data_IF_421310721705
#
_entry.id   IF_421310721705
#
_cell.length_a   1.000
_cell.length_b   1.000
_cell.length_c   1.000
_cell.angle_alpha   90.00
_cell.angle_beta   90.00
_cell.angle_gamma   90.00
#
_symmetry.space_group_name_H-M   'P 1'
#
loop_
_entity.id
_entity.type
_entity.pdbx_description
1 polymer ?
#
# COMPACT_ATOMS: atom_id res chain seq x y z
N UNK A 1 -5.84 -12.97 -33.09
CA UNK A 1 -7.34 -13.05 -33.09
C UNK A 1 -7.93 -14.23 -32.18
N UNK A 2 -7.58 -14.39 -31.09
CA UNK A 2 -8.68 -15.71 -30.53
C UNK A 2 -9.14 -15.83 -29.16
N UNK A 3 -8.58 -13.94 -28.49
CA UNK A 3 -8.85 -13.98 -27.15
C UNK A 3 -10.38 -13.80 -26.82
N UNK A 4 -11.04 -13.43 -27.94
CA UNK A 4 -12.37 -12.66 -28.18
C UNK A 4 -13.66 -13.46 -27.24
N UNK A 5 -13.15 -15.02 -27.71
CA UNK A 5 -14.45 -16.10 -27.67
C UNK A 5 -14.42 -16.36 -26.14
N UNK A 6 -13.61 -16.09 -25.38
CA UNK A 6 -13.40 -16.61 -23.55
C UNK A 6 -14.50 -16.10 -22.73
N UNK A 7 -15.09 -14.71 -23.33
CA UNK A 7 -15.51 -13.78 -22.30
C UNK A 7 -16.90 -13.84 -22.44
N UNK A 8 -17.77 -14.07 -23.59
CA UNK A 8 -18.98 -14.46 -24.22
C UNK A 8 -19.78 -15.57 -23.05
N UNK A 9 -18.44 -17.04 -22.73
CA UNK A 9 -19.25 -17.89 -21.82
C UNK A 9 -19.67 -17.84 -20.55
N UNK A 10 -19.18 -16.81 -20.01
CA UNK A 10 -19.23 -16.17 -18.68
C UNK A 10 -20.72 -15.52 -18.22
N UNK A 11 -20.77 -14.39 -19.28
CA UNK A 11 -22.22 -13.69 -19.09
C UNK A 11 -23.56 -14.92 -19.72
N UNK A 12 -23.51 -15.78 -20.10
CA UNK A 12 -24.32 -17.17 -20.39
C UNK A 12 -24.47 -17.62 -18.77
N UNK A 13 -24.23 -18.06 -18.17
CA UNK A 13 -23.88 -18.71 -16.68
C UNK A 13 -24.69 -17.58 -16.11
N UNK A 14 -24.57 -16.50 -15.62
CA UNK A 14 -25.62 -15.93 -14.94
C UNK A 14 -27.05 -15.99 -14.77
N UNK A 15 -27.59 -16.28 -16.20
CA UNK A 15 -29.06 -16.57 -15.99
C UNK A 15 -29.45 -18.21 -15.59
N UNK A 16 -28.66 -18.97 -15.48
CA UNK A 16 -29.08 -20.23 -15.17
C UNK A 16 -28.51 -20.62 -13.90
N UNK A 17 -29.67 -20.55 -12.60
CA UNK A 17 -29.07 -21.03 -11.28
C UNK A 17 -28.69 -22.02 -10.92
N UNK A 18 -27.49 -22.27 -11.24
CA UNK A 18 -26.15 -23.22 -11.10
C UNK A 18 -25.49 -22.71 -9.37
N UNK A 19 -25.56 -23.84 -8.44
CA UNK A 19 -24.84 -23.53 -7.37
C UNK A 19 -22.99 -23.01 -7.56
N UNK A 20 -22.90 -21.91 -7.10
CA UNK A 20 -21.57 -21.22 -7.09
C UNK A 20 -20.53 -22.01 -6.53
N UNK A 21 -20.79 -23.38 -6.03
CA UNK A 21 -19.80 -23.35 -5.14
C UNK A 21 -18.15 -24.26 -5.94
N UNK A 22 -18.85 -24.64 -7.10
CA UNK A 22 -17.74 -25.19 -7.83
C UNK A 22 -16.61 -24.74 -8.98
N UNK A 23 -16.84 -23.35 -9.56
CA UNK A 23 -16.52 -22.44 -10.33
C UNK A 23 -15.83 -21.60 -9.89
N UNK A 24 -15.48 -21.23 -8.35
CA UNK A 24 -14.66 -20.34 -7.93
C UNK A 24 -13.93 -20.80 -7.71
N UNK A 25 -13.76 -22.40 -6.77
CA UNK A 25 -12.68 -23.53 -7.00
C UNK A 25 -11.69 -23.51 -7.85
N UNK A 26 -12.86 -23.83 -9.10
CA UNK A 26 -12.04 -24.04 -10.35
C UNK A 26 -11.22 -22.74 -10.97
N UNK A 27 -11.33 -21.93 -10.69
CA UNK A 27 -10.88 -20.63 -11.75
C UNK A 27 -9.33 -20.23 -10.70
N UNK A 28 -9.33 -20.46 -9.28
CA UNK A 28 -8.24 -20.88 -8.38
C UNK A 28 -7.34 -21.51 -9.14
N UNK A 29 -7.89 -22.56 -9.47
CA UNK A 29 -7.17 -23.45 -10.00
C UNK A 29 -6.00 -23.28 -10.93
N UNK A 30 -7.16 -23.43 -12.20
CA UNK A 30 -6.37 -22.73 -13.45
C UNK A 30 -5.58 -21.61 -13.58
N UNK A 31 -5.76 -20.20 -12.78
CA UNK A 31 -5.34 -19.33 -12.65
C UNK A 31 -3.37 -19.53 -11.89
N UNK A 32 -3.46 -20.59 -10.97
CA UNK A 32 -2.43 -21.26 -10.42
C UNK A 32 -1.85 -22.17 -11.45
N UNK A 33 -2.44 -22.92 -12.55
CA UNK A 33 -2.01 -23.58 -13.07
C UNK A 33 -1.24 -23.84 -14.24
N UNK A 34 -1.99 -22.40 -14.64
CA UNK A 34 -1.04 -21.54 -15.84
C UNK A 34 0.41 -20.78 -15.65
N UNK A 35 0.75 -20.53 -13.87
CA UNK A 35 2.05 -20.49 -13.37
C UNK A 35 2.81 -21.24 -13.47
N UNK A 36 2.58 -22.53 -13.47
CA UNK A 36 3.48 -23.52 -13.24
C UNK A 36 4.06 -23.91 -14.85
N UNK A 37 3.68 -23.47 -15.43
CA UNK A 37 4.37 -23.58 -17.14
C UNK A 37 5.55 -22.74 -17.67
N UNK A 38 5.78 -21.90 -16.54
CA UNK A 38 6.88 -21.10 -17.05
C UNK A 38 7.87 -20.98 -16.59
N UNK A 39 9.07 -21.64 -16.62
CA UNK A 39 10.14 -21.68 -16.05
C UNK A 39 10.66 -20.63 -14.98
N UNK A 40 11.09 -20.84 -14.08
CA UNK A 40 11.62 -19.72 -12.77
C UNK A 40 12.47 -19.37 -13.33
N UNK A 41 12.40 -17.42 -13.14
CA UNK A 41 13.21 -16.83 -13.80
C UNK A 41 14.67 -16.88 -13.09
N UNK A 42 15.76 -16.97 -13.96
CA UNK A 42 16.73 -16.50 -13.34
C UNK A 42 17.24 -16.27 -11.83
N UNK A 43 16.81 -14.26 -12.00
CA UNK A 43 16.84 -14.16 -10.49
C UNK A 43 16.11 -14.82 -9.17
N UNK A 44 15.40 -15.66 -9.54
CA UNK A 44 14.61 -16.27 -8.06
C UNK A 44 15.33 -17.60 -7.98
N UNK A 45 16.21 -17.50 -8.88
CA UNK A 45 17.42 -18.80 -7.78
C UNK A 45 18.82 -18.45 -7.20
N UNK A 46 18.80 -16.98 -6.73
CA UNK A 46 19.77 -16.54 -5.91
C UNK A 46 19.75 -16.77 -4.66
N UNK A 47 20.44 -17.54 -4.47
CA UNK A 47 20.53 -18.20 -2.88
C UNK A 47 21.29 -17.21 -2.06
N UNK A 48 21.84 -16.31 -1.67
CA UNK A 48 22.21 -15.38 -1.28
C UNK A 48 21.43 -14.36 -0.62
N UNK A 49 21.26 -13.61 0.69
CA UNK A 49 20.56 -12.33 0.78
C UNK A 49 21.15 -11.31 0.01
N UNK A 50 22.35 -11.23 0.05
CA UNK A 50 22.96 -10.42 -0.30
C UNK A 50 23.20 -9.84 -2.09
N UNK A 51 23.07 -11.27 -2.75
CA UNK A 51 22.68 -11.66 -4.07
C UNK A 51 21.37 -11.05 -4.64
N UNK A 52 20.29 -11.29 -3.87
CA UNK A 52 19.08 -11.35 -4.24
C UNK A 52 18.58 -9.26 -3.36
N UNK A 53 19.31 -8.64 -2.55
CA UNK A 53 19.68 -7.15 -2.89
C UNK A 53 20.00 -6.16 -3.59
N UNK A 54 21.16 -7.41 -4.28
CA UNK A 54 21.83 -6.44 -4.84
C UNK A 54 21.57 -6.30 -6.50
N UNK A 55 20.48 -7.61 -6.54
CA UNK A 55 20.04 -7.60 -7.76
C UNK A 55 18.43 -6.84 -8.10
N UNK A 56 18.02 -6.77 -6.80
CA UNK A 56 16.63 -5.56 -6.64
C UNK A 56 17.26 -3.87 -6.50
N UNK A 57 18.28 -3.70 -6.56
CA UNK A 57 18.43 -2.97 -6.76
C UNK A 57 18.95 -2.23 -7.64
N UNK A 58 19.71 -3.37 -8.09
CA UNK A 58 20.10 -3.07 -9.75
C UNK A 58 18.97 -2.83 -10.74
N UNK A 59 17.73 -3.49 -10.89
CA UNK A 59 16.97 -4.01 -11.38
C UNK A 59 16.09 -2.74 -10.94
N UNK A 60 15.75 -1.83 -9.67
CA UNK A 60 14.78 -0.80 -10.10
C UNK A 60 15.29 0.82 -9.57
N UNK A 61 16.97 0.65 -9.94
CA UNK A 61 17.70 2.34 -9.40
C UNK A 61 17.30 2.78 -10.60
N UNK A 62 16.56 2.81 -11.58
CA UNK A 62 16.30 3.39 -13.10
C UNK A 62 15.19 3.55 -13.41
N UNK A 63 14.14 3.09 -12.03
CA UNK A 63 13.24 3.48 -12.47
C UNK A 63 12.05 2.62 -13.46
N UNK A 64 11.16 3.00 -13.98
CA UNK A 64 10.84 2.27 -15.30
C UNK A 64 9.62 3.45 -15.85
N UNK A 65 8.97 2.81 -17.39
CA UNK A 65 8.18 3.70 -18.03
C UNK A 65 6.72 3.26 -17.95
N UNK A 66 6.71 1.84 -17.14
CA UNK A 66 5.41 1.04 -16.88
C UNK A 66 5.68 0.97 -15.51
N UNK A 67 4.25 -0.40 -14.93
CA UNK A 67 4.33 -1.53 -13.76
C UNK A 67 5.03 -2.98 -14.00
N UNK A 68 5.58 -2.61 -15.62
CA UNK A 68 5.65 -4.17 -16.05
C UNK A 68 6.34 -5.27 -15.08
N UNK A 69 7.45 -4.25 -14.84
CA UNK A 69 8.81 -4.90 -13.54
C UNK A 69 7.83 -5.35 -12.38
N UNK A 70 7.41 -4.49 -12.04
CA UNK A 70 6.63 -4.73 -10.58
C UNK A 70 5.73 -6.00 -10.80
N UNK A 71 5.00 -6.11 -12.31
CA UNK A 71 3.96 -7.42 -11.97
C UNK A 71 5.26 -8.77 -12.49
N UNK A 72 6.21 -8.56 -13.12
CA UNK A 72 6.75 -10.08 -13.47
C UNK A 72 7.63 -10.15 -12.08
N UNK A 73 8.04 -9.22 -11.31
CA UNK A 73 8.49 -9.75 -10.06
C UNK A 73 7.76 -10.35 -8.71
N UNK A 74 6.23 -9.39 -8.53
CA UNK A 74 5.36 -10.08 -8.02
C UNK A 74 4.75 -11.76 -8.59
N UNK A 75 4.99 -11.46 -9.50
CA UNK A 75 4.29 -12.89 -10.42
C UNK A 75 5.38 -14.04 -9.88
N UNK A 76 7.33 -13.99 -10.34
CA UNK A 76 7.82 -14.62 -9.86
C UNK A 76 8.12 -15.27 -8.62
N UNK A 77 7.91 -14.17 -7.52
CA UNK A 77 7.76 -14.40 -6.13
C UNK A 77 6.65 -14.90 -5.72
N UNK A 78 5.57 -15.06 -6.42
CA UNK A 78 4.36 -15.53 -6.26
C UNK A 78 4.35 -17.32 -6.45
N UNK A 79 5.34 -17.51 -7.14
CA UNK A 79 5.71 -18.97 -8.17
C UNK A 79 6.57 -19.77 -6.79
N UNK A 80 6.79 -19.09 -5.99
CA UNK A 80 7.85 -19.66 -5.12
C UNK A 80 6.96 -20.20 -4.39
N UNK A 81 7.84 -21.30 -3.25
CA UNK A 81 6.80 -21.86 -2.37
C UNK A 81 7.16 -20.85 -1.22
N UNK A 82 6.20 -21.17 -0.33
CA UNK A 82 5.88 -19.75 0.56
C UNK A 82 7.21 -19.44 2.07
N UNK A 83 7.95 -20.37 2.04
CA UNK A 83 9.14 -20.09 3.09
C UNK A 83 10.21 -19.70 2.18
N UNK A 84 10.13 -20.00 0.61
CA UNK A 84 11.14 -19.00 -0.14
C UNK A 84 10.69 -17.57 -0.26
N UNK A 85 9.17 -17.26 -0.70
CA UNK A 85 8.54 -15.90 -0.96
C UNK A 85 8.96 -15.32 0.62
N UNK A 86 8.83 -15.86 1.51
CA UNK A 86 8.87 -14.96 2.66
C UNK A 86 10.42 -14.58 2.62
N UNK A 87 11.48 -15.14 2.49
CA UNK A 87 12.88 -14.94 2.25
C UNK A 87 13.15 -13.82 1.13
N UNK A 88 12.29 -13.69 0.04
CA UNK A 88 12.70 -12.67 -0.67
C UNK A 88 11.84 -11.40 -0.42
N UNK A 89 10.77 -11.39 0.23
CA UNK A 89 10.08 -10.06 0.67
C UNK A 89 11.10 -9.73 1.72
N UNK A 90 11.54 -10.38 2.72
CA UNK A 90 12.69 -9.61 3.36
C UNK A 90 13.80 -9.41 3.04
N UNK A 91 14.54 -9.57 2.18
CA UNK A 91 15.34 -9.36 0.93
C UNK A 91 14.92 -7.52 0.65
N UNK A 92 13.42 -7.76 -0.46
CA UNK A 92 12.91 -6.25 -0.45
C UNK A 92 13.18 -5.22 0.25
N UNK A 93 12.66 -6.06 1.84
CA UNK A 93 12.70 -5.06 3.14
C UNK A 93 13.99 -4.15 3.12
N UNK A 94 14.75 -5.25 2.68
CA UNK A 94 16.21 -4.86 3.20
C UNK A 94 16.61 -3.98 2.21
N UNK A 95 16.80 -3.86 0.90
CA UNK A 95 16.79 -3.01 -0.36
C UNK A 95 16.19 -2.10 -0.33
N UNK A 96 14.72 -1.87 0.36
CA UNK A 96 13.93 -0.93 -0.10
C UNK A 96 14.43 0.39 0.29
N UNK A 97 14.79 0.71 1.21
CA UNK A 97 15.68 2.36 1.50
C UNK A 97 16.93 2.74 0.55
N UNK A 98 17.28 1.31 -0.25
CA UNK A 98 18.81 1.63 -0.61
C UNK A 98 18.45 2.23 -2.61
N UNK A 99 16.87 1.63 -2.43
CA UNK A 99 15.94 2.61 -4.10
C UNK A 99 15.67 3.33 -4.13
N UNK A 100 15.81 4.46 -4.85
CA UNK A 100 15.41 5.78 -5.14
C UNK A 100 14.48 5.83 -4.80
N UNK A 101 13.55 7.23 -4.02
CA UNK A 101 12.21 6.85 -4.85
C UNK A 101 11.64 7.96 -6.14
N UNK A 102 12.62 8.74 -6.21
CA UNK A 102 12.54 9.27 -8.24
C UNK A 102 13.48 8.75 -9.10
N UNK A 103 13.09 8.33 -10.29
CA UNK A 103 14.27 8.35 -11.32
C UNK A 103 15.21 9.12 -11.21
N UNK A 104 16.80 9.02 -10.81
CA UNK A 104 17.75 9.76 -10.79
C UNK A 104 18.26 10.43 -12.25
N UNK A 105 17.72 9.86 -13.33
CA UNK A 105 17.50 10.77 -14.84
C UNK A 105 17.06 11.99 -14.51
N UNK A 106 17.26 12.76 -14.59
CA UNK A 106 16.44 14.45 -14.75
C UNK A 106 15.63 14.47 -16.37
N UNK A 107 16.45 13.73 -16.87
CA UNK A 107 15.71 13.52 -17.86
C UNK A 107 14.29 13.08 -18.35
N UNK A 108 13.95 11.83 -17.53
CA UNK A 108 13.11 10.86 -17.27
C UNK A 108 12.19 11.27 -15.97
N UNK A 109 11.98 12.20 -16.03
CA UNK A 109 10.78 12.94 -15.17
C UNK A 109 9.62 12.01 -15.02
N UNK A 110 9.13 11.59 -16.20
CA UNK A 110 7.74 10.79 -16.73
C UNK A 110 7.89 9.60 -15.95
N UNK A 111 9.34 9.09 -15.65
CA UNK A 111 9.36 7.82 -14.72
C UNK A 111 8.76 7.05 -13.70
N UNK A 112 8.39 6.29 -13.26
CA UNK A 112 7.94 5.62 -12.14
C UNK A 112 9.24 5.54 -11.29
N UNK A 113 9.23 5.99 -10.43
CA UNK A 113 10.86 5.96 -9.84
C UNK A 113 10.45 4.21 -9.04
N UNK A 114 11.94 4.05 -8.77
CA UNK A 114 12.41 2.27 -8.26
C UNK A 114 11.62 1.80 -6.74
N UNK A 115 11.05 2.73 -5.99
CA UNK A 115 10.58 2.71 -4.62
C UNK A 115 9.14 2.29 -4.98
N UNK A 116 8.28 3.30 -5.97
CA UNK A 116 6.88 3.15 -6.27
C UNK A 116 6.49 1.85 -7.31
N UNK A 117 8.11 1.24 -7.67
CA UNK A 117 7.93 0.18 -8.25
C UNK A 117 7.54 -1.50 -7.70
N UNK A 118 8.50 -1.28 -6.82
CA UNK A 118 8.31 -2.05 -5.45
C UNK A 118 7.28 -1.91 -4.76
N UNK A 119 6.91 -0.66 -4.30
CA UNK A 119 5.50 -0.52 -3.16
C UNK A 119 4.62 -1.51 -4.18
N UNK A 120 4.20 -1.68 -5.49
CA UNK A 120 3.61 -1.53 -6.12
C UNK A 120 3.71 -3.33 -6.41
N UNK A 121 5.04 -4.04 -6.64
CA UNK A 121 5.11 -5.38 -6.28
C UNK A 121 4.63 -6.04 -5.14
N UNK A 122 4.87 -5.37 -4.02
CA UNK A 122 4.41 -5.49 -3.21
C UNK A 122 3.03 -5.35 -2.50
N UNK A 123 2.43 -4.96 -3.03
CA UNK A 123 0.72 -4.91 -2.84
C UNK A 123 0.25 -5.70 -3.85
N UNK A 124 0.78 -6.27 -4.94
CA UNK A 124 0.16 -7.67 -5.34
C UNK A 124 0.52 -8.70 -4.86
N UNK A 125 1.59 -8.93 -4.44
CA UNK A 125 2.27 -10.00 -3.65
C UNK A 125 1.13 -10.34 -2.38
N UNK A 126 1.24 -9.21 -1.52
CA UNK A 126 0.62 -9.60 -0.23
C UNK A 126 -0.84 -9.59 -0.20
N UNK A 127 -1.99 -8.74 -1.03
CA UNK A 127 -3.19 -8.44 -1.42
C UNK A 127 -3.51 -8.47 0.25
N UNK A 128 -3.21 -7.63 0.62
CA UNK A 128 -3.70 -6.64 2.16
C UNK A 128 -5.15 -6.53 1.97
N UNK A 129 -5.96 -6.15 0.76
CA UNK A 129 -7.39 -5.92 0.74
C UNK A 129 -7.78 -7.31 1.07
N UNK A 130 -7.56 -8.14 0.67
CA UNK A 130 -7.81 -10.17 1.03
C UNK A 130 -7.56 -10.57 2.39
N UNK A 131 -6.46 -9.73 2.68
CA UNK A 131 -6.23 -10.57 4.38
C UNK A 131 -6.91 -9.44 5.06
N UNK A 132 -6.88 -8.40 5.02
CA UNK A 132 -7.93 -7.58 5.76
C UNK A 132 -9.18 -8.02 6.10
N UNK A 133 -9.90 -8.35 4.87
CA UNK A 133 -11.67 -8.97 4.53
C UNK A 133 -11.15 -10.27 5.18
N UNK A 134 -10.66 -11.05 5.22
CA UNK A 134 -10.61 -12.41 5.66
C UNK A 134 -10.34 -12.11 7.20
N UNK A 135 -9.49 -11.23 7.66
CA UNK A 135 -8.67 -11.29 9.59
C UNK A 135 -9.81 -9.92 10.21
N UNK A 136 -11.11 -9.36 9.36
CA UNK A 136 -11.62 -8.67 10.06
C UNK A 136 -13.26 -9.60 10.23
N UNK A 137 -13.21 -10.77 9.80
CA UNK A 137 -14.61 -11.81 10.16
C UNK A 137 -14.45 -12.32 11.68
N UNK A 138 -12.70 -11.87 11.91
CA UNK A 138 -12.93 -12.82 13.70
C UNK A 138 -12.03 -11.47 14.64
N UNK A 139 -11.33 -10.05 14.04
CA UNK A 139 -11.04 -9.41 14.71
C UNK A 139 -11.21 -8.02 14.54
N UNK A 140 -11.53 -7.21 15.58
CA UNK A 140 -11.95 -5.53 15.63
C UNK A 140 -10.75 -4.76 14.27
N UNK A 141 -11.11 -3.87 14.15
CA UNK A 141 -10.79 -3.33 12.56
C UNK A 141 -8.79 -2.49 13.83
N UNK A 142 -8.85 -2.37 14.81
CA UNK A 142 -7.75 -1.91 15.16
C UNK A 142 -6.52 -3.02 15.13
N UNK A 143 -6.81 -4.35 15.80
CA UNK A 143 -6.61 -5.43 15.89
C UNK A 143 -5.85 -6.00 14.63
N UNK A 144 -6.60 -6.04 13.30
CA UNK A 144 -6.20 -5.93 11.91
C UNK A 144 -5.01 -4.99 11.60
N UNK A 145 -5.40 -3.65 11.83
CA UNK A 145 -4.43 -2.61 11.55
C UNK A 145 -2.56 -3.38 12.23
N UNK A 146 -3.13 -2.98 13.48
CA UNK A 146 -1.61 -3.90 14.17
C UNK A 146 -1.15 -4.93 14.05
N UNK A 147 -1.54 -5.89 13.17
CA UNK A 147 -1.07 -6.96 12.81
C UNK A 147 -0.54 -6.56 11.10
N UNK A 148 -1.07 -6.06 10.36
CA UNK A 148 -0.20 -4.87 9.40
C UNK A 148 1.35 -4.25 9.72
N UNK A 149 0.97 -3.27 10.79
CA UNK A 149 2.46 -2.83 11.36
C UNK A 149 3.09 -3.76 11.55
N UNK A 150 2.70 -4.56 12.67
CA UNK A 150 3.48 -5.79 12.71
C UNK A 150 4.70 -6.25 11.43
N UNK A 151 3.43 -6.78 10.84
CA UNK A 151 4.06 -7.38 9.07
C UNK A 151 4.91 -6.36 8.42
N UNK A 152 4.46 -5.06 8.43
CA UNK A 152 5.45 -3.73 7.96
C UNK A 152 6.51 -3.82 8.92
N UNK A 153 7.16 -4.22 10.45
CA UNK A 153 8.25 -3.74 11.19
C UNK A 153 9.13 -5.05 10.77
N UNK A 154 8.55 -6.44 10.34
CA UNK A 154 9.53 -7.08 9.97
C UNK A 154 9.63 -7.26 8.87
N UNK A 155 9.15 -6.72 7.68
CA UNK A 155 9.74 -6.88 6.44
C UNK A 155 10.74 -5.36 6.31
N UNK A 156 10.31 -3.92 6.52
CA UNK A 156 11.51 -2.97 6.27
C UNK A 156 12.22 -2.66 7.97
N UNK A 157 11.89 -2.89 8.79
CA UNK A 157 12.56 -2.77 10.16
C UNK A 157 12.15 -1.49 10.61
N UNK A 158 10.92 -1.35 10.52
CA UNK A 158 10.82 0.12 11.01
C UNK A 158 10.02 0.03 12.31
N UNK A 159 10.39 0.96 13.71
CA UNK A 159 10.20 0.94 14.52
C UNK A 159 9.22 1.61 15.25
N UNK A 160 8.15 1.09 14.35
CA UNK A 160 6.69 2.39 14.85
C UNK A 160 5.46 1.52 14.23
N UNK A 161 4.12 1.57 14.70
CA UNK A 161 3.28 0.55 14.24
C UNK A 161 1.56 1.19 14.96
N UNK A 162 1.18 0.78 15.32
CA UNK A 162 -0.50 1.89 15.53
C UNK A 162 -0.51 1.97 16.83
N UNK A 163 0.84 2.08 17.96
CA UNK A 163 0.67 2.34 19.59
C UNK A 163 1.28 3.98 18.97
N UNK A 164 2.07 4.46 17.97
CA UNK A 164 2.49 6.17 17.89
C UNK A 164 1.35 6.44 16.70
N UNK A 165 1.23 5.75 16.28
CA UNK A 165 0.08 6.10 14.58
C UNK A 165 -1.10 6.94 15.73
N UNK A 166 -1.75 5.70 16.59
CA UNK A 166 -3.44 5.49 16.64
C UNK A 166 -3.37 7.73 17.82
N UNK A 167 -2.31 7.82 18.50
CA UNK A 167 -2.27 9.42 19.33
C UNK A 167 -2.39 10.45 17.98
N UNK A 168 -1.60 10.37 16.85
CA UNK A 168 -1.98 11.10 15.85
C UNK A 168 -3.25 11.47 15.12
N UNK A 169 -3.87 10.20 15.46
CA UNK A 169 -4.97 10.10 14.46
C UNK A 169 -6.29 10.95 15.31
N UNK A 170 -6.17 10.43 17.00
CA UNK A 170 -7.23 10.98 18.04
C UNK A 170 -6.61 12.58 18.04
N UNK A 171 -5.43 12.99 17.77
CA UNK A 171 -5.21 14.57 17.50
C UNK A 171 -5.82 15.10 16.31
N UNK A 172 -5.92 14.86 15.59
CA UNK A 172 -5.95 15.38 14.11
C UNK A 172 -7.59 15.60 14.13
N UNK A 173 -8.41 14.12 14.86
CA UNK A 173 -9.68 14.12 14.64
C UNK A 173 -10.01 15.21 15.82
N UNK A 174 -9.48 15.33 16.86
CA UNK A 174 -10.13 16.55 17.92
C UNK A 174 -10.08 17.74 17.40
N UNK A 175 -8.96 18.05 16.38
CA UNK A 175 -8.89 19.22 15.84
C UNK A 175 -9.77 19.39 14.91
N UNK A 176 -9.95 18.77 14.33
CA UNK A 176 -11.91 18.89 13.45
C UNK A 176 -12.92 19.21 13.95
N UNK A 177 -13.02 18.16 15.52
CA UNK A 177 -14.09 18.18 15.98
C UNK A 177 -13.93 19.79 16.88
N UNK A 178 -13.30 20.98 17.21
CA UNK A 178 -13.25 21.98 17.29
C UNK A 178 -13.64 23.08 15.99
N UNK A 179 -14.11 22.28 14.64
CA UNK A 179 -14.13 23.32 13.94
C UNK A 179 -15.82 23.50 14.38
N UNK A 180 -16.42 24.86 13.65
CA UNK A 180 -17.85 24.96 14.10
C UNK A 180 -18.84 24.23 13.10
N UNK A 181 -19.85 23.98 13.59
CA UNK A 181 -20.87 22.74 12.89
C UNK A 181 -21.60 23.73 11.68
N UNK A 182 -21.99 22.99 10.37
CA UNK A 182 -22.91 23.76 9.71
C UNK A 182 -22.22 23.83 8.25
N UNK A 183 -20.48 23.54 8.22
CA UNK A 183 -19.73 23.51 7.05
C UNK A 183 -20.45 22.69 6.11
N UNK A 184 -19.39 22.37 4.91
CA UNK A 184 -19.03 21.08 4.40
C UNK A 184 -17.92 20.11 5.07
N UNK A 185 -18.15 19.17 5.50
CA UNK A 185 -17.82 18.18 6.19
C UNK A 185 -16.10 18.05 5.79
N UNK A 186 -15.39 18.56 6.90
CA UNK A 186 -13.69 18.92 6.62
C UNK A 186 -13.25 17.37 6.68
N UNK A 187 -11.83 17.07 5.61
CA UNK A 187 -11.81 15.89 5.90
C UNK A 187 -9.65 15.98 5.53
N UNK A 188 -9.55 15.07 7.01
CA UNK A 188 -8.02 15.18 6.53
C UNK A 188 -7.91 13.71 5.72
N UNK A 189 -7.34 13.47 4.89
CA UNK A 189 -6.64 12.16 4.35
C UNK A 189 -5.14 11.80 4.76
N UNK A 190 -4.58 11.10 5.26
CA UNK A 190 -3.33 10.29 5.57
C UNK A 190 -3.22 8.98 4.34
N UNK A 191 -1.67 9.26 4.04
CA UNK A 191 -1.25 8.33 2.82
C UNK A 191 0.21 8.19 2.81
N UNK A 192 0.69 7.36 2.09
CA UNK A 192 2.01 7.38 1.59
C UNK A 192 2.81 6.38 2.79
N UNK A 193 4.01 6.86 2.86
CA UNK A 193 5.08 5.81 3.47
C UNK A 193 4.75 5.63 4.87
N UNK A 194 4.34 6.43 5.56
CA UNK A 194 4.42 6.53 6.95
C UNK A 194 2.88 5.96 7.57
N UNK A 195 1.70 6.30 7.38
CA UNK A 195 0.17 5.14 7.72
C UNK A 195 0.44 3.87 6.92
N UNK A 196 1.37 3.22 5.70
CA UNK A 196 1.82 1.82 5.13
C UNK A 196 3.08 1.70 5.90
N UNK A 197 3.46 1.98 7.04
CA UNK A 197 4.57 1.29 7.86
C UNK A 197 6.01 1.05 7.20
N UNK A 198 6.10 1.86 6.64
CA UNK A 198 7.59 1.95 5.48
C UNK A 198 8.45 2.95 5.83
N UNK A 199 7.95 4.52 6.16
CA UNK A 199 8.59 5.67 6.51
C UNK A 199 9.87 5.22 7.20
N UNK A 200 10.97 6.31 7.27
CA UNK A 200 11.76 6.32 8.21
C UNK A 200 11.70 7.62 9.01
N UNK A 201 11.48 7.60 9.82
CA UNK A 201 11.01 8.46 10.70
C UNK A 201 11.70 9.69 11.05
N UNK A 202 12.86 9.77 10.83
CA UNK A 202 14.39 10.49 10.67
C UNK A 202 14.37 11.52 9.76
N UNK A 203 13.94 10.79 8.30
CA UNK A 203 13.90 11.67 7.04
C UNK A 203 12.58 11.58 6.29
N UNK A 204 11.73 10.85 6.61
CA UNK A 204 10.53 11.01 6.11
C UNK A 204 9.37 11.90 6.50
N UNK A 205 8.32 12.13 5.62
CA UNK A 205 7.31 12.97 5.78
C UNK A 205 6.46 12.38 5.80
N UNK A 206 5.03 13.28 6.96
CA UNK A 206 3.68 12.47 6.86
C UNK A 206 3.03 13.19 5.71
N UNK A 207 2.40 12.58 4.54
CA UNK A 207 1.85 12.67 3.87
C UNK A 207 0.53 13.03 3.97
N UNK A 208 0.03 14.28 3.78
CA UNK A 208 -1.34 14.32 4.68
C UNK A 208 -2.07 15.70 3.58
N UNK A 209 -3.55 15.41 3.08
CA UNK A 209 -4.57 15.64 2.13
C UNK A 209 -5.26 16.38 3.17
N UNK A 210 -6.19 17.65 2.48
CA UNK A 210 -7.11 18.20 3.40
C UNK A 210 -7.85 19.12 2.23
N UNK A 211 -8.97 18.76 2.52
CA UNK A 211 -10.06 19.36 1.91
C UNK A 211 -10.93 20.55 1.99
N UNK A 212 -9.63 21.51 2.79
CA UNK A 212 -10.02 22.24 3.25
C UNK A 212 -9.34 23.34 3.29
N UNK A 213 -9.24 24.43 2.33
CA UNK A 213 -7.74 25.22 2.40
C UNK A 213 -7.75 26.70 3.78
N UNK A 214 -9.05 26.23 5.17
CA UNK A 214 -8.67 27.31 5.87
C UNK A 214 -7.93 26.26 6.88
N UNK A 215 -7.88 25.27 6.85
CA UNK A 215 -7.21 24.34 7.99
C UNK A 215 -5.53 24.37 7.32
N UNK A 216 -5.31 24.76 6.17
CA UNK A 216 -3.68 24.55 5.66
C UNK A 216 -2.93 25.64 6.49
N UNK A 217 -3.19 26.57 7.42
CA UNK A 217 -2.70 27.70 8.12
C UNK A 217 -2.36 26.73 9.53
N UNK A 218 -2.69 25.46 9.91
CA UNK A 218 -3.10 24.98 11.06
C UNK A 218 -1.68 23.79 11.04
N UNK A 219 -1.61 23.46 10.00
CA UNK A 219 -0.36 22.52 9.57
C UNK A 219 0.74 22.93 10.23
N UNK A 220 1.37 23.85 10.26
CA UNK A 220 2.90 24.02 11.46
C UNK A 220 2.58 23.80 12.60
N UNK A 221 1.40 24.14 13.56
CA UNK A 221 1.05 24.24 14.75
C UNK A 221 1.10 22.46 14.84
N UNK A 222 0.28 21.60 13.89
CA UNK A 222 0.30 20.30 13.89
C UNK A 222 1.23 19.60 14.01
N UNK A 223 2.04 20.05 12.88
CA UNK A 223 3.51 19.41 13.08
C UNK A 223 4.27 19.12 14.13
N UNK A 224 4.29 20.69 15.14
CA UNK A 224 4.88 20.32 16.22
C UNK A 224 4.22 19.07 16.71
N UNK A 225 3.25 19.37 17.68
CA UNK A 225 2.26 18.27 18.25
C UNK A 225 2.19 17.28 18.09
N UNK A 226 2.48 17.14 17.14
CA UNK A 226 2.67 15.44 16.32
C UNK A 226 4.01 15.15 16.11
N UNK A 227 5.12 15.95 15.83
CA UNK A 227 6.51 15.87 16.34
C UNK A 227 7.11 15.54 17.81
N UNK A 228 6.22 16.19 18.70
CA UNK A 228 6.30 16.32 20.32
C UNK A 228 5.50 14.43 20.25
N UNK A 229 4.36 14.27 20.17
CA UNK A 229 4.03 13.21 20.20
C UNK A 229 4.83 11.60 20.13
N UNK A 230 5.65 11.95 18.69
CA UNK A 230 6.27 10.76 17.90
C UNK A 230 7.41 10.81 18.95
N UNK A 231 8.14 12.06 19.46
CA UNK A 231 9.54 11.91 19.83
C UNK A 231 9.30 11.49 21.14
N UNK A 232 8.09 11.53 22.21
CA UNK A 232 8.06 9.94 23.35
C UNK A 232 8.62 8.65 23.24
N UNK A 233 8.30 8.32 22.13
CA UNK A 233 9.07 6.66 21.51
C UNK A 233 9.44 6.69 20.33
N UNK A 234 10.10 7.78 20.10
CA UNK A 234 11.08 7.83 18.73
C UNK A 234 11.77 9.12 18.69
N UNK A 235 12.68 9.49 19.90
CA UNK A 235 13.01 10.53 20.40
C UNK A 235 14.46 11.25 18.67
N UNK A 236 14.38 10.17 18.29
CA UNK A 236 14.71 11.27 16.87
C UNK A 236 14.23 11.15 15.81
N UNK A 237 12.74 11.35 16.07
CA UNK A 237 11.88 11.46 15.07
C UNK A 237 11.92 12.93 14.43
N UNK A 238 12.14 12.87 13.14
CA UNK A 238 12.08 14.51 12.25
C UNK A 238 11.22 14.48 11.60
N UNK A 239 9.93 13.80 11.56
CA UNK A 239 8.77 13.78 10.58
C UNK A 239 8.10 15.18 10.00
N UNK A 240 8.34 15.60 9.35
CA UNK A 240 7.29 16.59 8.78
C UNK A 240 6.17 16.66 8.14
N UNK A 241 5.33 17.81 7.75
CA UNK A 241 4.13 17.49 7.12
C UNK A 241 4.19 17.93 6.11
N UNK A 242 4.07 17.18 5.10
CA UNK A 242 3.66 17.35 3.61
C UNK A 242 1.69 17.41 3.32
N UNK A 243 1.43 18.68 2.93
CA UNK A 243 0.31 18.84 2.56
C UNK A 243 -0.05 19.14 1.52
N UNK A 244 -1.24 18.40 1.26
CA UNK A 244 -1.65 18.81 -0.40
C UNK A 244 -2.74 18.33 -0.36
N UNK A 245 -3.68 18.66 -1.56
CA UNK A 245 -5.21 18.88 -1.78
C UNK A 245 -5.73 17.24 -2.58
N UNK A 246 -5.06 16.33 -2.65
CA UNK A 246 -4.98 14.95 -3.32
C UNK A 246 -6.23 14.40 -2.76
N UNK A 247 -7.01 13.19 -3.43
CA UNK A 247 -7.87 12.53 -2.83
C UNK A 247 -7.41 11.28 -2.55
N UNK A 248 -7.95 10.44 -1.54
CA UNK A 248 -7.77 9.33 -0.83
C UNK A 248 -7.24 7.85 -1.76
N UNK A 249 -8.11 8.47 -3.05
CA UNK A 249 -7.61 7.00 -4.38
C UNK A 249 -6.39 7.75 -5.00
N UNK A 250 -5.31 9.16 -5.06
CA UNK A 250 -4.51 9.06 -5.12
C UNK A 250 -3.24 8.45 -5.04
N UNK A 251 -3.54 8.39 -2.99
CA UNK A 251 -2.86 7.51 -2.54
C UNK A 251 -2.67 5.98 -2.39
N UNK A 252 -3.82 5.55 -2.63
CA UNK A 252 -4.82 4.24 -2.99
C UNK A 252 -4.50 3.67 -4.38
N UNK A 253 -3.57 4.53 -5.14
CA UNK A 253 -2.64 3.78 -6.26
C UNK A 253 -1.53 2.71 -6.27
N UNK A 254 -0.67 3.64 -5.22
CA UNK A 254 0.67 2.68 -4.89
C UNK A 254 0.63 2.43 -4.03
N UNK A 255 -0.36 2.71 -2.81
CA UNK A 255 -0.23 2.06 -1.11
C UNK A 255 -1.24 1.70 -1.02
N UNK A 256 -1.34 0.34 -0.13
CA UNK A 256 -2.45 -0.20 0.20
C UNK A 256 -3.80 -0.04 1.38
N UNK A 257 -3.09 1.04 2.26
CA UNK A 257 -3.68 1.59 3.25
C UNK A 257 -3.73 2.97 3.26
N UNK A 258 -4.92 3.20 3.21
CA UNK A 258 -5.05 5.08 3.36
C UNK A 258 -6.27 5.13 4.30
N UNK A 259 -6.01 6.60 5.26
CA UNK A 259 -6.76 6.56 6.48
C UNK A 259 -7.40 7.93 6.14
N UNK A 260 -8.51 7.83 6.72
CA UNK A 260 -9.57 9.26 6.07
C UNK A 260 -10.35 9.34 7.98
N UNK A 261 -9.94 11.01 8.01
CA UNK A 261 -10.54 11.18 9.05
C UNK A 261 -11.68 12.58 9.30
N UNK A 262 -12.57 12.22 9.93
CA UNK A 262 -13.53 13.12 10.07
C UNK A 262 -13.51 13.55 11.30
N UNK A 263 -14.33 14.70 12.22
CA UNK A 263 -14.60 15.30 13.18
C UNK A 263 -15.52 13.76 13.90
N UNK A 264 -15.99 13.14 13.12
CA UNK A 264 -17.15 12.23 14.18
C UNK A 264 -16.20 10.54 13.81
N UNK A 265 -15.27 10.45 12.88
CA UNK A 265 -14.99 8.86 12.90
C UNK A 265 -13.96 9.15 12.14
N UNK A 266 -13.20 8.35 12.64
CA UNK A 266 -11.67 7.62 11.92
C UNK A 266 -11.98 6.62 10.67
N UNK A 267 -12.05 6.29 9.14
CA UNK A 267 -12.02 5.30 8.74
C UNK A 267 -10.49 4.88 8.23
N UNK A 268 -10.78 3.71 7.96
CA UNK A 268 -9.52 2.74 7.03
C UNK A 268 -9.79 2.26 5.95
N UNK A 269 -9.02 2.87 4.95
CA UNK A 269 -9.29 2.20 3.83
C UNK A 269 -8.44 1.23 3.14
N UNK A 270 -8.72 0.57 2.97
CA UNK A 270 -7.86 -0.64 1.98
C UNK A 270 -7.88 -1.29 0.67
N UNK A 271 -6.93 -0.57 -0.35
CA UNK A 271 -6.82 -0.72 -1.72
C UNK A 271 -6.79 -2.15 -2.45
N UNK A 272 -7.49 -2.99 -3.23
CA UNK A 272 -6.29 -3.79 -3.90
C UNK A 272 -5.52 -2.88 -4.86
N UNK A 273 -5.25 -3.87 -5.54
CA UNK A 273 -3.63 -3.37 -6.74
C UNK A 273 -5.16 -2.82 -7.54
N UNK A 274 -4.81 -1.66 -8.32
CA UNK A 274 -5.20 -0.84 -8.78
C UNK A 274 -5.08 -2.15 -10.22
N UNK A 275 -5.89 -1.62 -11.01
CA UNK A 275 -5.82 -2.17 -12.89
C UNK A 275 -5.29 -1.40 -13.48
N UNK A 276 -4.54 -1.87 -14.58
CA UNK A 276 -3.78 -1.04 -15.49
C UNK A 276 -4.49 -1.46 -16.72
N UNK A 277 -5.14 0.16 -16.79
CA UNK A 277 -5.83 0.41 -18.49
C UNK A 277 -4.97 1.51 -18.47
N UNK A 278 -4.25 1.74 -19.33
CA UNK A 278 -3.46 2.84 -19.87
C UNK A 278 -3.50 3.83 -18.86
N UNK A 279 -2.39 4.50 -18.83
CA UNK A 279 -2.65 5.87 -18.61
C UNK A 279 -2.66 6.22 -16.67
N UNK A 280 -4.10 5.55 -16.53
CA UNK A 280 -5.46 6.24 -15.72
C UNK A 280 -4.97 4.63 -14.66
N UNK A 281 -4.16 4.85 -13.22
CA UNK A 281 -4.47 3.34 -12.38
C UNK A 281 -5.84 4.32 -11.56
N UNK A 282 -6.48 3.28 -12.00
CA UNK A 282 -8.14 3.50 -11.10
C UNK A 282 -8.15 1.92 -10.33
N UNK A 283 -7.51 2.22 -8.74
CA UNK A 283 -8.07 1.13 -8.35
C UNK A 283 -9.88 1.02 -8.09
N UNK A 284 -9.75 -0.24 -7.63
CA UNK A 284 -11.38 -0.65 -7.36
C UNK A 284 -11.92 -0.05 -5.79
N UNK A 285 -13.29 -0.14 -5.90
CA UNK A 285 -13.77 0.15 -4.42
C UNK A 285 -12.98 -0.29 -3.54
N UNK A 286 -12.54 0.65 -2.15
CA UNK A 286 -11.65 0.17 -1.26
C UNK A 286 -12.12 -1.01 -0.33
N UNK A 287 -11.93 -1.24 0.26
CA UNK A 287 -12.49 -2.30 1.51
C UNK A 287 -12.53 -0.58 2.57
N UNK A 288 -13.90 0.03 3.04
CA UNK A 288 -13.92 0.80 3.94
C UNK A 288 -14.07 0.33 5.46
N UNK A 289 -13.51 0.41 6.66
CA UNK A 289 -13.82 0.25 7.92
C UNK A 289 -13.69 1.11 8.21
N UNK A 290 -14.31 1.50 9.60
CA UNK A 290 -14.43 2.19 10.70
C UNK A 290 -13.90 1.48 11.83
N UNK A 291 -12.66 2.75 12.10
CA UNK A 291 -11.78 2.19 13.61
C UNK A 291 -12.20 2.47 14.88
N UNK A 292 -12.58 3.78 15.02
CA UNK A 292 -13.95 4.31 15.86
C UNK A 292 -14.33 5.58 15.60
#
# INVERSE_FOLDING_TARGET
MRSSLLILIVLGALVAGVPQKGLAQGLCRSLFQAAASHPMPAWARLKTTEEREAHLIQTLQKGAKSFQISREMANGLLALPEAAREDWMRSLGRAYRQIPKQDPNPMASWHIGGRRLLDRALTLIERYDLKFQQALTTKNPEQVLGEFFDRQNRLFGTTYGLREIKPILEYLQHQLALLPEGGPTTVITLGGSFINGKANLKSSDLDLSINSRLLLRDVPQWQKEIADLLRVTQPESNLKIEAHGEPKYFYGKINPVVIEITAREVRLFVFAPAREHQQDLHPAEPLAVRLY
#
